data_IF_414241567939
#
_entry.id   IF_414241567939
#
_cell.length_a   1.000
_cell.length_b   1.000
_cell.length_c   1.000
_cell.angle_alpha   90.00
_cell.angle_beta   90.00
_cell.angle_gamma   90.00
#
_symmetry.space_group_name_H-M   'P 1'
#
loop_
_entity.id
_entity.type
_entity.pdbx_description
1 polymer ?
#
# COMPACT_ATOMS: atom_id res chain seq x y z
N UNK A 1 -6.27 6.29 -34.58
CA UNK A 1 -5.23 6.74 -33.49
C UNK A 1 -6.74 7.29 -32.44
N UNK A 2 -6.70 6.68 -30.77
CA UNK A 2 -7.66 6.20 -30.29
C UNK A 2 -7.94 8.19 -29.42
N UNK A 3 -9.25 8.48 -29.48
CA UNK A 3 -9.20 9.77 -28.73
C UNK A 3 -8.77 9.63 -26.92
N UNK A 4 -8.85 7.71 -26.59
CA UNK A 4 -8.19 7.83 -25.37
C UNK A 4 -6.77 8.24 -25.04
N UNK A 5 -5.95 8.00 -25.97
CA UNK A 5 -4.42 8.21 -26.32
C UNK A 5 -4.09 9.84 -26.11
N UNK A 6 -4.81 11.11 -26.97
CA UNK A 6 -4.69 11.93 -26.57
C UNK A 6 -5.11 12.64 -25.50
N UNK A 7 -6.19 11.82 -24.65
CA UNK A 7 -6.41 12.83 -23.07
C UNK A 7 -5.68 12.36 -22.43
N UNK A 8 -5.08 11.20 -22.34
CA UNK A 8 -3.87 10.50 -21.39
C UNK A 8 -2.84 11.48 -21.31
N UNK A 9 -2.71 11.59 -23.05
CA UNK A 9 -1.20 12.94 -22.88
C UNK A 9 -1.23 14.20 -22.90
N UNK A 10 -2.74 14.31 -22.95
CA UNK A 10 -3.12 16.22 -22.22
C UNK A 10 -2.91 16.65 -20.74
N UNK A 11 -3.18 15.41 -19.93
CA UNK A 11 -3.40 15.29 -18.51
C UNK A 11 -2.13 15.42 -17.94
N UNK A 12 -0.76 13.98 -18.53
CA UNK A 12 0.10 14.13 -17.94
C UNK A 12 1.04 15.70 -18.01
N UNK A 13 0.54 16.43 -18.98
CA UNK A 13 1.45 17.81 -19.22
C UNK A 13 1.09 18.71 -18.28
N UNK A 14 0.00 18.47 -17.64
CA UNK A 14 -0.60 19.65 -16.72
C UNK A 14 -0.79 19.10 -15.05
N UNK A 15 -0.86 17.89 -14.96
CA UNK A 15 -1.24 17.13 -13.36
C UNK A 15 0.49 17.22 -12.78
N UNK A 16 0.84 17.62 -11.53
CA UNK A 16 1.81 17.18 -11.17
C UNK A 16 2.06 15.85 -9.78
N UNK A 17 2.29 15.31 -9.92
CA UNK A 17 2.02 13.64 -9.09
C UNK A 17 3.16 14.01 -7.89
N UNK A 18 2.90 14.11 -6.81
CA UNK A 18 3.73 13.60 -5.44
C UNK A 18 3.35 13.06 -4.50
N UNK A 19 4.57 12.20 -3.81
CA UNK A 19 3.99 11.44 -2.63
C UNK A 19 4.49 12.12 -1.08
N UNK A 20 3.38 12.35 -0.59
CA UNK A 20 3.76 13.00 0.97
C UNK A 20 2.35 12.31 1.90
N UNK A 21 3.28 11.65 2.66
CA UNK A 21 2.64 10.89 3.92
C UNK A 21 3.39 10.82 4.84
N UNK A 22 3.17 11.74 5.57
CA UNK A 22 3.90 11.58 7.13
C UNK A 22 3.97 10.64 7.67
N UNK A 23 2.79 9.76 7.57
CA UNK A 23 2.97 8.12 7.98
C UNK A 23 4.43 7.43 8.23
N UNK A 24 4.44 7.21 6.93
CA UNK A 24 5.69 6.61 6.07
C UNK A 24 6.81 6.47 6.87
N UNK A 25 7.20 7.78 7.87
CA UNK A 25 8.05 8.38 8.13
C UNK A 25 8.21 7.92 9.61
N UNK A 26 7.30 8.40 10.02
CA UNK A 26 7.37 7.91 10.99
C UNK A 26 7.84 6.74 11.80
N UNK A 27 8.36 6.48 13.48
CA UNK A 27 9.25 5.17 13.79
C UNK A 27 8.19 4.59 14.43
N UNK A 28 8.73 3.18 14.44
CA UNK A 28 7.77 1.63 14.22
C UNK A 28 6.77 2.40 15.84
N UNK A 29 7.85 2.70 16.70
CA UNK A 29 7.25 2.41 18.06
C UNK A 29 6.11 3.77 18.15
N UNK A 30 6.16 4.46 17.12
CA UNK A 30 5.16 5.97 17.41
C UNK A 30 3.65 5.58 16.36
N UNK A 31 4.52 4.75 15.27
CA UNK A 31 2.67 3.84 14.81
C UNK A 31 2.65 3.08 15.10
N UNK A 32 3.01 2.26 15.99
CA UNK A 32 2.52 1.35 17.40
C UNK A 32 1.45 2.10 18.38
N UNK A 33 2.33 2.85 18.78
CA UNK A 33 1.26 3.58 19.91
C UNK A 33 0.14 3.92 19.55
N UNK A 34 -0.19 4.89 18.07
CA UNK A 34 -0.81 5.47 17.54
C UNK A 34 -1.84 4.67 16.71
N UNK A 35 -1.74 3.19 16.67
CA UNK A 35 -2.73 2.27 16.50
C UNK A 35 -3.32 2.09 17.86
N UNK A 36 -2.81 1.26 18.74
CA UNK A 36 -3.27 1.12 19.61
C UNK A 36 -3.91 2.22 20.53
N UNK A 37 -3.70 3.56 20.78
CA UNK A 37 -4.38 4.79 21.02
C UNK A 37 -5.51 4.90 20.30
N UNK A 38 -5.93 4.59 18.72
CA UNK A 38 -6.80 5.02 17.85
C UNK A 38 -7.90 4.00 18.20
N UNK A 39 -7.46 2.53 18.28
CA UNK A 39 -8.35 1.28 18.70
C UNK A 39 -8.78 1.48 20.30
N UNK A 40 -8.06 2.04 21.28
CA UNK A 40 -8.69 1.90 22.63
C UNK A 40 -9.91 3.44 22.72
N UNK A 41 -9.40 4.03 21.76
CA UNK A 41 -10.36 5.42 21.91
C UNK A 41 -11.05 4.70 21.03
N UNK A 42 -11.46 3.99 20.06
CA UNK A 42 -13.04 3.44 19.24
C UNK A 42 -13.59 2.58 19.98
N UNK A 43 -12.47 1.36 20.81
CA UNK A 43 -13.65 0.43 21.75
C UNK A 43 -13.97 1.23 22.84
N UNK A 44 -13.25 2.32 23.35
CA UNK A 44 -14.25 3.02 24.54
C UNK A 44 -15.24 3.49 24.52
N UNK A 45 -15.20 4.27 23.09
CA UNK A 45 -16.04 4.87 22.46
C UNK A 45 -17.39 4.26 22.02
N UNK A 46 -17.05 3.00 21.81
CA UNK A 46 -18.36 2.21 21.21
C UNK A 46 -18.93 1.37 22.90
N UNK A 47 -18.49 1.23 23.95
CA UNK A 47 -18.71 0.59 25.37
C UNK A 47 -19.68 2.02 25.46
N UNK A 48 -18.83 3.46 25.44
CA UNK A 48 -19.99 4.28 25.97
C UNK A 48 -21.40 4.37 25.29
N UNK A 49 -20.95 4.58 24.02
CA UNK A 49 -22.30 4.43 23.32
C UNK A 49 -23.05 3.71 23.08
N UNK A 50 -23.14 2.01 23.22
CA UNK A 50 -23.77 1.16 23.88
C UNK A 50 -24.32 1.24 25.31
N UNK A 51 -23.73 1.88 26.49
CA UNK A 51 -24.63 2.01 27.58
C UNK A 51 -24.89 3.17 27.76
N UNK A 52 -25.23 4.52 26.93
CA UNK A 52 -26.52 5.07 26.85
C UNK A 52 -27.43 4.48 25.88
N UNK A 53 -27.36 3.67 24.78
CA UNK A 53 -28.56 3.37 24.81
C UNK A 53 -29.27 1.82 24.81
N UNK A 54 -28.60 1.39 26.05
CA UNK A 54 -29.03 0.15 26.68
C UNK A 54 -29.53 0.72 27.72
N UNK A 55 -29.32 1.76 28.46
CA UNK A 55 -29.82 1.95 30.13
C UNK A 55 -30.96 3.04 29.93
N UNK A 56 -31.21 3.67 28.42
CA UNK A 56 -32.36 4.36 27.89
C UNK A 56 -32.29 5.81 28.55
N UNK A 57 -31.29 6.08 28.84
CA UNK A 57 -30.77 7.45 29.10
C UNK A 57 -31.34 8.76 28.17
N UNK A 58 -32.78 9.10 28.76
CA UNK A 58 -33.48 10.35 27.87
C UNK A 58 -32.70 11.46 28.54
N UNK A 59 -32.53 12.88 27.48
CA UNK A 59 -32.27 12.56 26.08
C UNK A 59 -31.17 11.92 25.48
N UNK A 60 -30.52 11.10 25.89
CA UNK A 60 -29.02 10.80 25.63
C UNK A 60 -28.62 9.44 25.04
N UNK A 61 -30.06 8.77 24.36
CA UNK A 61 -30.39 8.05 23.65
C UNK A 61 -30.19 7.85 22.37
N UNK A 62 -30.47 8.49 21.65
CA UNK A 62 -30.71 9.73 20.66
C UNK A 62 -28.75 9.82 20.16
N UNK A 63 -27.96 10.49 20.83
CA UNK A 63 -26.64 10.71 21.34
C UNK A 63 -25.89 9.24 21.21
N UNK A 64 -26.40 8.58 22.25
CA UNK A 64 -25.74 6.96 22.01
C UNK A 64 -25.63 6.62 20.22
N UNK A 65 -26.98 6.37 19.86
CA UNK A 65 -27.06 6.18 18.38
C UNK A 65 -26.06 7.07 17.51
N UNK A 66 -26.28 8.03 17.52
CA UNK A 66 -25.41 8.96 16.22
C UNK A 66 -24.00 8.67 16.72
N UNK A 67 -23.54 8.56 17.99
CA UNK A 67 -21.89 8.25 18.13
C UNK A 67 -21.52 6.73 17.84
N UNK A 68 -22.46 6.11 17.83
CA UNK A 68 -22.49 4.48 17.27
C UNK A 68 -21.95 4.35 16.12
N UNK A 69 -22.84 5.35 15.60
CA UNK A 69 -23.47 5.19 13.92
C UNK A 69 -21.42 6.12 13.03
N UNK A 70 -21.59 6.88 13.91
CA UNK A 70 -20.12 7.95 13.72
C UNK A 70 -18.89 6.66 13.71
N UNK A 71 -18.76 6.02 14.89
CA UNK A 71 -17.90 4.81 14.90
C UNK A 71 -17.60 3.60 13.82
N UNK A 72 -18.98 3.25 13.52
CA UNK A 72 -19.30 2.75 12.55
C UNK A 72 -18.59 2.91 11.03
N UNK A 73 -19.36 4.32 10.95
CA UNK A 73 -18.68 5.01 9.53
C UNK A 73 -17.17 5.37 9.71
N UNK A 74 -16.89 5.53 10.72
CA UNK A 74 -14.62 5.68 10.73
C UNK A 74 -14.44 4.46 10.56
N UNK A 75 -14.74 2.93 11.46
CA UNK A 75 -14.55 1.83 11.05
C UNK A 75 -14.33 1.84 9.62
N UNK A 76 -15.80 1.97 8.91
CA UNK A 76 -15.71 1.57 7.89
C UNK A 76 -14.86 2.26 6.43
N UNK A 77 -14.68 3.21 6.95
CA UNK A 77 -13.71 4.64 6.20
C UNK A 77 -12.57 3.86 5.97
N UNK A 78 -11.65 3.63 7.34
CA UNK A 78 -10.45 2.99 7.43
C UNK A 78 -10.11 2.13 6.50
N UNK A 79 -11.28 1.19 6.16
CA UNK A 79 -10.95 -0.12 5.61
C UNK A 79 -10.97 0.16 3.59
N UNK A 80 -11.66 1.57 3.91
CA UNK A 80 -11.83 2.00 2.00
C UNK A 80 -10.98 2.95 1.99
N UNK A 81 -10.21 2.71 0.65
CA UNK A 81 -9.17 3.20 -0.21
C UNK A 81 -9.84 5.24 -0.13
N UNK A 82 -9.21 6.16 -0.05
CA UNK A 82 -10.37 7.23 -0.10
C UNK A 82 -10.82 8.03 -1.07
N UNK A 83 -10.15 7.64 -2.55
CA UNK A 83 -10.99 8.24 -3.05
C UNK A 83 -10.82 6.93 -4.74
N UNK A 84 -11.61 6.63 -5.75
CA UNK A 84 -11.71 6.11 -6.52
C UNK A 84 -10.17 6.96 -7.96
N UNK A 85 -9.84 5.96 -8.14
CA UNK A 85 -8.55 6.29 -9.58
C UNK A 85 -9.33 7.29 -10.54
N UNK A 86 -10.71 7.28 -11.20
CA UNK A 86 -11.41 7.90 -12.40
C UNK A 86 -11.51 9.28 -12.10
N UNK A 87 -12.03 10.17 -10.77
CA UNK A 87 -12.66 11.06 -10.84
C UNK A 87 -11.56 11.91 -10.24
N UNK A 88 -10.32 11.79 -9.76
CA UNK A 88 -9.44 13.28 -8.94
C UNK A 88 -8.29 13.28 -10.18
N UNK A 89 -8.30 12.69 -11.44
CA UNK A 89 -7.41 12.91 -12.38
C UNK A 89 -8.11 14.00 -13.22
N UNK A 90 -8.60 14.27 -13.23
CA UNK A 90 -9.73 15.36 -14.43
C UNK A 90 -9.71 16.86 -13.75
N UNK A 91 -9.45 16.63 -12.57
CA UNK A 91 -9.86 18.36 -11.70
C UNK A 91 -8.76 18.98 -11.10
N UNK A 92 -7.36 18.50 -10.34
CA UNK A 92 -6.51 18.92 -9.79
C UNK A 92 -5.34 19.22 -10.38
N UNK A 93 -4.32 20.45 -9.91
CA UNK A 93 -3.14 20.21 -10.90
C UNK A 93 -1.80 19.28 -10.07
N UNK A 94 -2.44 19.28 -8.64
CA UNK A 94 -1.25 18.80 -7.94
C UNK A 94 -1.96 17.81 -7.28
N UNK A 95 -1.84 16.20 -7.37
CA UNK A 95 -2.20 14.90 -6.36
C UNK A 95 -1.25 14.26 -5.99
N UNK A 96 -1.55 14.16 -4.63
CA UNK A 96 -0.63 13.58 -3.63
C UNK A 96 -0.84 11.91 -3.81
N UNK A 97 0.14 10.95 -4.58
CA UNK A 97 -0.30 9.65 -4.55
C UNK A 97 -0.47 8.59 -3.44
N UNK A 98 -0.51 8.86 -2.30
CA UNK A 98 -0.48 8.68 -0.81
C UNK A 98 -2.14 8.18 -0.49
N UNK A 99 -2.83 9.00 -1.21
CA UNK A 99 -4.63 8.63 -1.55
C UNK A 99 -5.00 7.84 -1.92
N UNK A 100 -3.93 7.36 -2.92
CA UNK A 100 -4.48 5.91 -4.16
C UNK A 100 -3.88 4.50 -3.42
N UNK A 101 -3.38 4.62 -2.04
CA UNK A 101 -3.11 3.54 -1.82
C UNK A 101 -3.93 3.12 -0.79
N UNK A 102 -4.48 1.35 -1.50
CA UNK A 102 -4.86 0.44 0.04
C UNK A 102 -4.26 0.60 1.16
N UNK A 103 -5.30 0.18 2.02
CA UNK A 103 -4.46 -0.26 3.26
C UNK A 103 -3.30 -1.12 3.22
N UNK A 104 -3.99 -2.10 2.59
CA UNK A 104 -2.88 -3.49 2.53
C UNK A 104 -1.71 -2.96 1.43
N UNK A 105 -1.35 -2.17 0.18
CA UNK A 105 -0.12 -1.54 -0.42
C UNK A 105 0.44 -0.74 0.63
N UNK A 106 -0.78 0.24 1.45
CA UNK A 106 0.29 1.01 2.24
C UNK A 106 1.12 0.69 3.35
N UNK A 107 0.75 -0.98 4.21
CA UNK A 107 1.14 -1.57 4.86
C UNK A 107 2.07 -2.22 4.11
N UNK A 108 2.34 -3.09 3.13
CA UNK A 108 3.55 -3.18 2.50
C UNK A 108 4.61 -2.41 2.09
N UNK A 109 4.44 -1.39 1.89
CA UNK A 109 5.63 -0.62 1.95
C UNK A 109 6.04 0.32 2.96
N UNK A 110 5.20 0.07 3.96
CA UNK A 110 5.78 0.84 5.28
C UNK A 110 6.71 -1.11 6.09
N UNK A 111 6.29 -1.98 5.62
CA UNK A 111 6.80 -3.16 5.54
C UNK A 111 7.99 -3.69 5.46
N UNK A 112 8.18 -3.05 4.05
CA UNK A 112 9.49 -3.18 3.43
C UNK A 112 10.60 -2.23 3.63
N UNK A 113 10.53 -1.17 3.99
CA UNK A 113 10.87 -0.12 5.46
C UNK A 113 11.47 -0.96 6.29
N UNK A 114 11.41 -1.91 7.00
CA UNK A 114 10.99 -2.49 8.21
C UNK A 114 12.29 -3.72 7.78
N UNK A 115 12.01 -4.48 6.83
CA UNK A 115 12.37 -5.14 6.15
C UNK A 115 13.65 -5.78 5.77
N UNK A 116 13.72 -4.17 5.42
CA UNK A 116 14.94 -3.25 4.60
C UNK A 116 16.47 -2.90 5.22
N UNK A 117 15.78 -2.58 6.69
CA UNK A 117 16.32 -2.03 8.01
C UNK A 117 17.48 -3.20 9.14
N UNK A 118 15.89 -3.99 9.25
CA UNK A 118 16.48 -5.75 9.50
C UNK A 118 17.08 -6.29 8.61
N UNK A 119 17.34 -6.50 7.74
CA UNK A 119 18.21 -7.74 6.91
C UNK A 119 19.04 -7.04 6.31
N UNK A 120 19.24 -5.48 5.99
CA UNK A 120 20.08 -4.63 5.19
C UNK A 120 20.00 -4.80 3.68
N UNK A 121 18.65 -4.74 3.49
CA UNK A 121 18.50 -4.96 2.12
C UNK A 121 17.77 -3.22 1.37
N UNK A 122 18.08 -3.13 0.23
CA UNK A 122 17.67 -2.00 -0.89
C UNK A 122 15.82 -2.35 -0.27
N UNK A 123 15.51 -1.05 -1.07
CA UNK A 123 13.92 -0.99 -0.86
C UNK A 123 12.92 -1.73 -1.81
N UNK A 124 13.42 -1.95 -2.69
CA UNK A 124 13.11 -2.71 -3.57
C UNK A 124 12.90 -4.26 -3.37
N UNK A 125 14.03 -4.74 -2.49
CA UNK A 125 13.91 -6.53 -1.94
C UNK A 125 13.08 -6.50 -1.11
N UNK A 126 13.20 -5.49 -0.27
CA UNK A 126 12.56 -5.41 1.30
C UNK A 126 11.15 -5.48 0.70
N UNK A 127 10.41 -4.92 -0.20
CA UNK A 127 9.25 -5.20 -0.21
C UNK A 127 8.75 -6.41 -1.59
N UNK A 128 9.71 -6.39 -2.34
CA UNK A 128 9.89 -7.97 -2.79
C UNK A 128 9.22 -9.39 -1.58
N UNK A 129 10.63 -9.20 -0.97
CA UNK A 129 9.96 -10.25 0.46
C UNK A 129 9.09 -10.29 0.72
N UNK A 130 8.44 -9.07 1.40
CA UNK A 130 7.17 -8.66 1.80
C UNK A 130 5.99 -8.85 1.26
N UNK A 131 5.58 -8.79 -0.27
CA UNK A 131 4.74 -9.33 -1.16
C UNK A 131 4.73 -10.41 -1.24
N UNK A 132 6.20 -11.44 -1.31
CA UNK A 132 5.79 -13.33 -1.32
C UNK A 132 5.60 -13.33 0.32
N UNK A 133 5.19 -12.85 1.10
CA UNK A 133 4.32 -12.99 2.54
C UNK A 133 2.87 -12.66 2.61
N UNK A 134 2.66 -12.08 1.40
CA UNK A 134 1.09 -11.84 1.09
C UNK A 134 0.41 -12.99 0.86
N UNK A 135 -0.56 -13.80 0.60
CA UNK A 135 -1.60 -14.76 0.44
C UNK A 135 -2.15 -15.19 -0.88
N UNK A 136 -2.38 -13.14 -1.12
CA UNK A 136 -3.33 -13.04 -2.84
C UNK A 136 -1.99 -13.24 -3.73
N UNK A 137 -1.16 -13.19 -3.62
CA UNK A 137 0.64 -13.00 -3.58
C UNK A 137 0.87 -14.55 -4.37
N UNK A 138 1.24 -15.11 -2.58
CA UNK A 138 1.21 -16.43 -2.92
C UNK A 138 0.49 -17.54 -3.38
N UNK A 139 -1.24 -17.40 -3.44
CA UNK A 139 -2.35 -17.79 -3.92
C UNK A 139 -2.36 -17.62 -5.85
N UNK A 140 -1.57 -16.38 -6.09
CA UNK A 140 -1.27 -16.21 -7.76
C UNK A 140 -0.02 -16.98 -8.20
N UNK A 141 1.05 -16.96 -7.54
CA UNK A 141 2.43 -17.63 -7.93
C UNK A 141 1.96 -19.53 -8.32
N UNK A 142 1.22 -19.58 -7.17
CA UNK A 142 0.71 -21.19 -7.24
C UNK A 142 0.09 -21.43 -8.30
N UNK A 143 -0.47 -20.53 -8.99
CA UNK A 143 -1.28 -20.37 -10.26
C UNK A 143 -0.25 -21.12 -11.56
N UNK A 144 0.95 -20.35 -11.32
CA UNK A 144 1.93 -20.20 -12.15
C UNK A 144 3.19 -21.33 -11.99
N UNK A 145 2.27 -22.19 -11.29
CA UNK A 145 3.51 -23.52 -10.43
C UNK A 145 4.56 -23.39 -9.97
N UNK A 146 4.51 -22.21 -9.23
CA UNK A 146 5.77 -21.82 -8.05
C UNK A 146 4.98 -22.30 -6.62
N UNK A 147 5.50 -23.10 -6.35
CA UNK A 147 5.97 -23.56 -4.77
C UNK A 147 5.70 -23.10 -3.38
N UNK A 148 5.39 -23.59 -2.82
CA UNK A 148 5.68 -22.36 -1.32
C UNK A 148 7.27 -22.79 -1.02
N UNK A 149 7.66 -23.79 -0.93
CA UNK A 149 9.10 -24.16 -0.61
C UNK A 149 10.28 -23.10 -1.65
N UNK A 150 9.66 -23.08 -3.10
CA UNK A 150 10.03 -22.42 -4.12
C UNK A 150 10.12 -20.82 -3.62
N UNK A 151 8.99 -20.45 -3.00
CA UNK A 151 8.96 -19.44 -2.52
C UNK A 151 9.81 -19.05 -0.84
N UNK A 152 9.87 -19.86 -0.10
CA UNK A 152 11.29 -19.87 0.60
C UNK A 152 12.17 -19.56 0.44
N UNK A 153 12.83 -20.47 -0.41
CA UNK A 153 14.23 -20.47 -1.40
C UNK A 153 14.37 -18.47 -1.49
N UNK A 154 13.35 -18.37 -2.42
CA UNK A 154 13.48 -17.09 -3.04
C UNK A 154 13.84 -16.23 -1.61
N UNK A 155 13.25 -16.37 -0.72
CA UNK A 155 13.06 -15.14 0.24
C UNK A 155 14.62 -15.62 0.80
N UNK A 156 14.58 -16.70 0.80
CA UNK A 156 16.60 -17.01 1.13
C UNK A 156 17.63 -16.47 0.61
N UNK A 157 17.39 -16.44 -0.92
CA UNK A 157 18.40 -15.60 -1.98
C UNK A 157 17.95 -14.21 -1.82
N UNK A 158 16.94 -13.40 -1.35
CA UNK A 158 16.39 -11.99 -1.30
C UNK A 158 17.44 -11.80 0.03
N UNK A 159 17.37 -12.19 1.12
CA UNK A 159 18.46 -12.12 2.51
C UNK A 159 19.67 -12.18 2.55
N UNK A 160 20.38 -12.85 1.18
CA UNK A 160 21.74 -12.57 0.72
C UNK A 160 22.22 -11.38 -0.18
N UNK A 161 21.23 -10.72 -0.43
CA UNK A 161 21.55 -9.03 -1.59
C UNK A 161 21.68 -8.17 -0.23
N UNK A 162 22.36 -8.08 0.74
CA UNK A 162 22.82 -6.69 1.62
C UNK A 162 23.72 -5.98 0.90
N UNK A 163 22.89 -4.61 1.37
CA UNK A 163 23.38 -3.43 1.06
C UNK A 163 23.94 -2.69 2.18
N UNK A 164 25.01 -1.67 1.92
CA UNK A 164 25.40 -0.84 2.70
C UNK A 164 23.98 -0.09 3.51
N UNK A 165 24.38 0.30 4.73
CA UNK A 165 23.52 0.57 5.54
C UNK A 165 23.69 2.49 5.40
N UNK A 166 24.50 2.81 4.42
CA UNK A 166 24.64 4.08 3.83
C UNK A 166 23.66 4.41 3.09
N UNK A 167 23.05 3.50 2.14
CA UNK A 167 22.08 3.16 1.05
C UNK A 167 20.48 3.17 1.75
N UNK A 168 20.46 2.67 2.94
CA UNK A 168 19.34 2.63 3.56
C UNK A 168 18.83 3.69 4.25
N UNK A 169 18.67 4.62 3.66
CA UNK A 169 18.53 6.01 4.64
C UNK A 169 17.22 6.64 4.60
N UNK A 170 16.24 7.95 4.90
CA UNK A 170 15.43 8.31 4.70
C UNK A 170 15.33 9.00 3.33
N UNK A 171 16.24 9.76 2.92
CA UNK A 171 15.84 10.11 1.53
C UNK A 171 15.81 8.74 0.40
N UNK A 172 16.20 7.79 0.49
CA UNK A 172 16.57 7.03 -0.24
C UNK A 172 14.83 6.62 -0.55
N UNK A 173 14.03 6.29 0.98
CA UNK A 173 13.19 6.02 1.01
C UNK A 173 11.96 6.40 0.64
N UNK A 174 12.28 8.01 0.27
CA UNK A 174 11.42 8.98 -0.16
C UNK A 174 11.56 8.50 -1.65
N UNK A 175 12.40 8.64 -2.45
CA UNK A 175 12.97 8.46 -3.71
C UNK A 175 11.93 7.07 -4.19
N UNK A 176 12.57 5.90 -3.46
CA UNK A 176 11.96 4.65 -3.49
C UNK A 176 10.04 4.57 -3.33
N UNK A 177 9.59 5.49 -2.48
CA UNK A 177 8.29 5.21 -2.54
C UNK A 177 7.68 6.20 -3.66
N UNK A 178 8.36 7.59 -3.82
CA UNK A 178 7.59 8.34 -5.19
C UNK A 178 8.02 7.13 -6.78
N UNK A 179 8.96 6.89 -6.62
CA UNK A 179 9.14 5.79 -7.98
C UNK A 179 8.10 4.40 -8.03
N UNK A 180 8.27 4.02 -6.82
CA UNK A 180 7.21 2.58 -6.91
C UNK A 180 6.10 2.83 -6.98
N UNK A 181 5.14 4.14 -6.32
CA UNK A 181 3.81 4.38 -6.08
C UNK A 181 3.65 5.11 -7.63
N UNK A 182 4.39 5.85 -8.35
CA UNK A 182 4.17 6.18 -9.44
C UNK A 182 3.99 5.11 -10.72
N UNK A 183 4.55 3.91 -10.68
CA UNK A 183 4.77 3.06 -11.47
C UNK A 183 3.64 1.76 -11.09
N UNK A 184 3.23 1.64 -9.83
CA UNK A 184 1.73 0.68 -9.64
C UNK A 184 0.41 1.80 -9.93
N UNK A 185 0.94 3.19 -9.95
CA UNK A 185 0.01 3.96 -10.38
C UNK A 185 -0.27 3.61 -11.98
N UNK A 186 0.60 3.67 -12.84
CA UNK A 186 0.00 3.10 -14.01
C UNK A 186 -0.04 1.67 -14.10
N UNK A 187 0.20 0.73 -13.44
CA UNK A 187 -0.15 -0.63 -13.50
C UNK A 187 -1.38 -1.07 -13.13
N UNK A 188 -1.82 0.19 -11.83
CA UNK A 188 -3.45 -0.07 -11.14
C UNK A 188 -4.68 -0.04 -12.78
N UNK A 189 -3.97 1.39 -13.36
CA UNK A 189 -4.76 1.77 -14.71
C UNK A 189 -4.99 1.07 -15.84
N UNK A 190 -3.71 0.21 -15.66
CA UNK A 190 -3.95 -1.47 -16.35
C UNK A 190 -5.06 -2.18 -16.27
N UNK A 191 -4.27 -2.69 -14.94
CA UNK A 191 -6.05 -3.59 -14.76
C UNK A 191 -7.02 -3.31 -14.31
N UNK A 192 -7.28 -1.68 -14.45
CA UNK A 192 -8.67 -1.33 -14.29
C UNK A 192 -9.18 -1.27 -12.56
N UNK A 193 -8.42 -1.10 -11.88
CA UNK A 193 -8.35 -1.29 -10.08
C UNK A 193 -8.53 0.29 -9.86
N UNK A 194 -9.21 0.51 -8.94
CA UNK A 194 -9.69 2.13 -8.46
C UNK A 194 -8.82 2.54 -7.43
N UNK A 195 -7.89 1.77 -7.20
CA UNK A 195 -6.49 2.25 -5.93
C UNK A 195 -5.36 1.23 -6.44
N UNK A 196 -4.69 1.71 -5.83
CA UNK A 196 -3.17 0.89 -5.82
C UNK A 196 -3.57 -0.33 -4.93
N UNK A 197 -2.98 -1.43 -5.55
CA UNK A 197 -3.61 -2.44 -4.93
C UNK A 197 -1.77 -3.68 -4.52
N UNK A 198 -1.91 -4.89 -4.09
CA UNK A 198 -0.71 -5.17 -4.30
C UNK A 198 -0.09 -6.26 -5.52
N UNK A 199 -1.41 -6.20 -6.08
CA UNK A 199 -0.54 -6.39 -7.69
C UNK A 199 -0.35 -5.59 -8.32
N UNK A 200 -0.76 -4.19 -8.01
CA UNK A 200 -0.45 -3.21 -9.15
C UNK A 200 0.92 -2.70 -8.56
N UNK A 201 1.29 -3.47 -6.99
CA UNK A 201 3.21 -3.01 -6.57
C UNK A 201 3.56 -4.09 -7.32
N UNK A 202 3.14 -5.50 -7.28
CA UNK A 202 4.31 -6.23 -8.05
C UNK A 202 4.20 -5.98 -9.30
N UNK A 203 3.65 -5.77 -10.24
CA UNK A 203 3.50 -5.41 -11.85
C UNK A 203 4.85 -4.18 -11.75
N UNK A 204 4.71 -3.40 -10.64
CA UNK A 204 5.47 -1.92 -10.83
C UNK A 204 6.90 -2.55 -10.45
N UNK A 205 7.09 -3.30 -9.56
CA UNK A 205 8.30 -3.69 -9.15
C UNK A 205 9.10 -4.27 -10.25
N UNK A 206 8.00 -5.44 -11.25
CA UNK A 206 9.16 -5.94 -12.27
C UNK A 206 8.68 -4.88 -12.96
N UNK A 207 8.21 -3.67 -13.37
CA UNK A 207 8.51 -3.05 -14.30
C UNK A 207 9.79 -1.93 -14.24
N UNK A 208 10.32 -1.76 -12.50
CA UNK A 208 11.46 -1.11 -12.42
C UNK A 208 12.30 -1.18 -13.16
N UNK A 209 12.47 -2.60 -13.89
CA UNK A 209 13.83 -3.09 -14.66
C UNK A 209 15.25 -3.16 -13.49
N UNK A 210 15.31 -3.48 -12.65
CA UNK A 210 16.08 -3.96 -12.00
C UNK A 210 16.52 -5.05 -12.23
N UNK A 211 17.77 -5.24 -12.78
CA UNK A 211 18.48 -6.99 -13.61
C UNK A 211 18.44 -8.01 -12.48
N UNK A 212 18.20 -7.70 -11.10
CA UNK A 212 18.17 -8.43 -10.16
C UNK A 212 16.85 -8.95 -9.97
N UNK A 213 15.61 -7.95 -9.78
CA UNK A 213 14.54 -8.66 -9.37
C UNK A 213 13.92 -9.08 -10.74
N UNK A 214 14.66 -8.59 -12.08
CA UNK A 214 14.17 -9.03 -12.95
C UNK A 214 14.44 -10.68 -13.44
N UNK A 215 15.99 -10.73 -12.98
CA UNK A 215 16.88 -12.47 -13.32
C UNK A 215 15.96 -13.09 -12.03
N UNK A 216 14.79 -12.68 -10.35
CA UNK A 216 13.98 -13.69 -10.20
C UNK A 216 13.10 -13.72 -11.27
N UNK A 217 12.28 -13.30 -11.36
CA UNK A 217 11.09 -13.54 -12.56
C UNK A 217 11.25 -14.48 -13.75
N UNK A 218 12.64 -14.14 -14.25
CA UNK A 218 13.06 -14.88 -15.32
C UNK A 218 13.21 -16.36 -15.22
N UNK A 219 13.89 -16.38 -14.13
CA UNK A 219 14.29 -17.75 -13.19
C UNK A 219 13.24 -18.22 -13.48
N UNK A 220 12.08 -18.25 -12.97
CA UNK A 220 10.66 -19.03 -12.95
C UNK A 220 10.38 -19.08 -14.25
N UNK A 221 10.66 -17.94 -15.56
CA UNK A 221 10.04 -17.70 -16.21
C UNK A 221 8.21 -17.49 -16.19
N UNK A 222 8.18 -16.26 -15.30
CA UNK A 222 6.85 -15.41 -15.18
C UNK A 222 6.88 -14.29 -15.89
N UNK A 223 6.41 -14.39 -16.88
CA UNK A 223 6.30 -13.25 -18.14
C UNK A 223 5.27 -11.99 -17.23
N UNK A 224 5.63 -10.73 -17.38
CA UNK A 224 4.34 -9.61 -17.18
C UNK A 224 2.95 -9.69 -17.86
N UNK A 225 2.66 -10.57 -18.67
CA UNK A 225 1.33 -10.96 -19.08
C UNK A 225 0.35 -12.02 -18.47
N UNK A 226 1.53 -13.26 -17.58
CA UNK A 226 0.76 -13.70 -17.00
C UNK A 226 0.41 -14.07 -15.42
#
# INVERSE_FOLDING_TARGET
MNKKGKIQKKVEKKTELYFSDAFFFWPTWKRFFYKVILTVFIFLGLIFSFSLVLFRIQPWENLGILILLFFIYTFQKQNLSDLPLSEQYLKKKKINLAHFLSPQAKNILIEAKNISLSFQLDFFHGMFYELLSKREIVDALSILDISSDDIKELKEKIKEKKVSKKEITEENYQKFLEKIVHLALFEAEKIKKDCISPESLILALYSVGDSKIADVFNFYRVEKND
#
